data_IF_997003654458
#
_entry.id   IF_997003654458
#
_cell.length_a   1.000
_cell.length_b   1.000
_cell.length_c   1.000
_cell.angle_alpha   90.00
_cell.angle_beta   90.00
_cell.angle_gamma   90.00
#
_symmetry.space_group_name_H-M   'P 1'
#
loop_
_entity.id
_entity.type
_entity.pdbx_description
1 polymer ?
#
# COMPACT_ATOMS: atom_id res chain seq x y z
N UNK A 1 26.15 21.96 -24.28
CA UNK A 1 25.59 20.72 -24.01
C UNK A 1 24.47 20.57 -23.30
N UNK A 2 22.99 20.18 -24.47
CA UNK A 2 22.54 19.82 -23.70
C UNK A 2 22.24 18.66 -22.93
N UNK A 3 21.91 18.12 -21.31
CA UNK A 3 21.91 16.88 -20.80
C UNK A 3 21.27 16.16 -21.29
N UNK A 4 21.21 15.04 -21.63
CA UNK A 4 20.34 13.94 -21.91
C UNK A 4 19.30 13.60 -21.16
N UNK A 5 18.18 13.06 -22.01
CA UNK A 5 16.30 13.10 -21.27
C UNK A 5 16.97 12.05 -19.61
N UNK A 6 18.15 11.24 -20.03
CA UNK A 6 18.01 10.31 -18.87
C UNK A 6 18.84 10.57 -17.89
N UNK A 7 19.75 11.58 -17.81
CA UNK A 7 20.66 12.15 -17.05
C UNK A 7 19.58 13.41 -15.91
N UNK A 8 18.46 13.99 -16.95
CA UNK A 8 17.42 14.97 -15.79
C UNK A 8 16.36 13.83 -14.96
N UNK A 9 16.12 12.34 -15.52
CA UNK A 9 15.70 11.22 -14.88
C UNK A 9 15.99 10.87 -13.92
N UNK A 10 17.60 10.77 -13.73
CA UNK A 10 18.07 10.53 -12.59
C UNK A 10 18.48 11.42 -11.58
N UNK A 11 18.52 13.00 -11.68
CA UNK A 11 18.54 13.85 -11.02
C UNK A 11 17.64 14.10 -10.21
N UNK A 12 16.03 13.94 -10.92
CA UNK A 12 15.13 14.25 -10.07
C UNK A 12 14.58 13.20 -8.99
N UNK A 13 15.32 12.08 -8.96
CA UNK A 13 14.61 11.04 -8.17
C UNK A 13 13.66 10.54 -8.44
N UNK A 14 12.63 10.17 -7.59
CA UNK A 14 10.93 9.86 -7.60
C UNK A 14 10.36 10.99 -8.33
N UNK A 15 10.88 12.08 -8.21
CA UNK A 15 10.06 13.20 -9.13
C UNK A 15 9.69 12.88 -10.47
N UNK A 16 8.28 12.67 -10.57
CA UNK A 16 7.55 12.40 -12.13
C UNK A 16 8.56 13.62 -13.31
N UNK A 17 8.99 13.21 -14.08
CA UNK A 17 9.37 14.11 -14.88
C UNK A 17 8.32 14.75 -16.19
N UNK A 18 7.15 13.83 -16.26
CA UNK A 18 5.90 13.51 -17.05
C UNK A 18 5.43 14.36 -16.24
N UNK A 19 4.91 14.43 -14.98
CA UNK A 19 3.78 14.32 -14.05
C UNK A 19 2.69 13.23 -13.92
N UNK A 20 2.90 12.05 -14.73
CA UNK A 20 2.28 10.63 -14.51
C UNK A 20 2.89 9.88 -13.90
N UNK A 21 2.15 8.56 -13.12
CA UNK A 21 2.94 7.58 -12.75
C UNK A 21 3.25 6.60 -13.71
N UNK A 22 4.36 6.63 -14.23
CA UNK A 22 4.82 5.57 -15.12
C UNK A 22 5.75 4.77 -14.64
N UNK A 23 5.34 4.14 -13.99
CA UNK A 23 6.44 2.73 -13.11
C UNK A 23 5.99 1.39 -13.76
N UNK A 24 6.80 1.20 -14.78
CA UNK A 24 6.19 0.03 -15.51
C UNK A 24 7.32 -1.38 -14.76
N UNK A 25 6.60 -2.28 -14.61
CA UNK A 25 7.07 -3.72 -13.71
C UNK A 25 7.90 -3.94 -14.72
N UNK A 26 9.00 -4.39 -14.54
CA UNK A 26 9.69 -5.83 -15.44
C UNK A 26 8.97 -6.90 -15.35
N UNK A 27 9.38 -7.39 -16.73
CA UNK A 27 8.72 -8.95 -17.10
C UNK A 27 9.12 -9.97 -16.03
N UNK A 28 10.25 -9.92 -15.69
CA UNK A 28 11.11 -10.80 -14.79
C UNK A 28 9.88 -10.96 -13.26
N UNK A 29 9.73 -9.69 -13.00
CA UNK A 29 9.33 -9.72 -11.43
C UNK A 29 7.55 -9.74 -11.77
N UNK A 30 7.17 -9.44 -13.53
CA UNK A 30 5.88 -10.08 -13.56
C UNK A 30 5.15 -12.01 -13.61
N UNK A 31 6.52 -12.13 -14.06
CA UNK A 31 6.49 -13.92 -14.39
C UNK A 31 6.74 -14.19 -12.90
N UNK A 32 7.54 -13.74 -11.68
CA UNK A 32 7.65 -14.32 -10.63
C UNK A 32 6.30 -14.25 -9.32
N UNK A 33 5.58 -13.19 -9.96
CA UNK A 33 4.41 -12.74 -9.53
C UNK A 33 3.32 -13.62 -9.85
N UNK A 34 3.14 -14.58 -11.25
CA UNK A 34 2.87 -15.45 -11.95
C UNK A 34 2.77 -16.81 -11.65
N UNK A 35 4.30 -16.81 -11.37
CA UNK A 35 4.71 -18.37 -10.33
C UNK A 35 4.36 -18.50 -9.17
N UNK A 36 3.72 -17.75 -8.55
CA UNK A 36 3.33 -17.46 -6.82
C UNK A 36 1.96 -17.83 -7.01
N UNK A 37 1.13 -17.03 -8.10
CA UNK A 37 -0.37 -17.23 -8.28
C UNK A 37 -0.57 -18.77 -8.75
N UNK A 38 -0.04 -19.82 -9.54
CA UNK A 38 0.37 -21.02 -9.58
C UNK A 38 0.45 -21.88 -8.54
N UNK A 39 0.67 -21.51 -7.50
CA UNK A 39 1.16 -22.08 -6.36
C UNK A 39 -0.22 -22.01 -4.98
N UNK A 40 -0.95 -20.77 -5.62
CA UNK A 40 -1.89 -20.30 -4.73
C UNK A 40 -3.58 -20.49 -5.44
N UNK A 41 -3.36 -20.83 -6.46
CA UNK A 41 -4.73 -20.30 -7.64
C UNK A 41 -4.59 -22.02 -8.20
N UNK A 42 -5.24 -22.68 -7.71
CA UNK A 42 -5.38 -23.98 -8.36
C UNK A 42 -6.15 -23.91 -9.79
N UNK A 43 -5.82 -24.34 -10.70
CA UNK A 43 -6.60 -23.98 -12.06
C UNK A 43 -6.42 -22.76 -12.72
N UNK A 44 -5.63 -22.17 -12.43
CA UNK A 44 -5.31 -20.21 -12.64
C UNK A 44 -5.78 -20.11 -14.28
N UNK A 45 -5.14 -21.12 -14.84
CA UNK A 45 -5.89 -21.13 -16.60
C UNK A 45 -7.13 -20.94 -17.33
N UNK A 46 -8.13 -21.35 -15.87
CA UNK A 46 -9.58 -20.93 -15.81
C UNK A 46 -10.13 -20.17 -15.64
N UNK A 47 -9.06 -18.74 -14.73
CA UNK A 47 -9.69 -17.58 -14.76
C UNK A 47 -9.54 -16.52 -15.62
N UNK A 48 -10.69 -15.75 -15.87
CA UNK A 48 -10.47 -14.46 -16.53
C UNK A 48 -9.39 -13.82 -15.87
N UNK A 49 -8.58 -13.07 -16.72
CA UNK A 49 -7.70 -11.86 -16.17
C UNK A 49 -7.47 -10.47 -16.51
N UNK A 50 -7.74 -9.90 -15.43
CA UNK A 50 -7.99 -8.53 -14.95
C UNK A 50 -6.64 -7.72 -15.14
N UNK A 51 -6.18 -6.56 -15.98
CA UNK A 51 -5.08 -5.89 -16.14
C UNK A 51 -5.72 -4.57 -15.69
N UNK A 52 -6.05 -3.96 -15.27
CA UNK A 52 -6.37 -2.42 -14.72
C UNK A 52 -4.89 -1.14 -15.25
N UNK A 53 -4.41 -1.35 -15.09
CA UNK A 53 -3.22 -0.36 -15.98
C UNK A 53 -1.68 -1.47 -16.49
N UNK A 54 -2.49 -1.60 -17.58
CA UNK A 54 -1.53 -2.36 -18.36
C UNK A 54 -0.31 -1.61 -19.01
N UNK A 55 0.04 -0.68 -19.57
CA UNK A 55 1.22 0.10 -19.45
C UNK A 55 1.69 -1.00 -20.47
N UNK A 56 2.92 -1.70 -20.51
CA UNK A 56 4.12 -2.50 -21.54
C UNK A 56 3.67 -3.68 -21.67
N UNK A 57 2.18 -4.09 -20.94
CA UNK A 57 1.62 -5.31 -20.42
C UNK A 57 2.52 -6.81 -20.22
N UNK A 58 3.45 -6.11 -19.38
CA UNK A 58 4.31 -6.97 -18.73
C UNK A 58 3.60 -8.59 -17.90
N UNK A 59 2.38 -8.16 -17.06
CA UNK A 59 1.72 -9.12 -16.69
C UNK A 59 1.00 -9.85 -17.82
N UNK A 60 0.41 -9.37 -18.78
CA UNK A 60 -0.76 -9.62 -19.91
C UNK A 60 0.18 -10.97 -20.36
N UNK A 61 1.53 -10.66 -20.94
CA UNK A 61 2.51 -11.34 -21.20
C UNK A 61 2.67 -12.81 -20.21
N UNK A 62 2.59 -12.42 -19.18
CA UNK A 62 2.82 -13.47 -18.17
C UNK A 62 1.39 -13.85 -17.67
N UNK A 63 0.55 -13.67 -17.68
CA UNK A 63 -0.42 -14.24 -17.64
C UNK A 63 -1.01 -15.35 -18.81
N UNK A 64 -0.56 -14.81 -20.19
CA UNK A 64 -0.28 -15.83 -21.26
C UNK A 64 0.77 -16.95 -21.16
N UNK A 65 1.45 -16.77 -20.37
CA UNK A 65 2.91 -17.84 -20.53
C UNK A 65 2.34 -18.97 -19.19
N UNK A 66 1.27 -17.97 -18.19
CA UNK A 66 0.30 -19.51 -17.35
C UNK A 66 -0.78 -20.04 -18.00
N UNK A 67 -1.01 -19.71 -19.46
CA UNK A 67 -2.10 -20.51 -20.19
C UNK A 67 -3.48 -19.62 -20.04
N UNK A 68 -3.51 -18.93 -19.15
CA UNK A 68 -4.80 -17.84 -18.74
C UNK A 68 -5.02 -17.27 -20.85
N UNK A 69 -6.50 -17.57 -21.04
CA UNK A 69 -6.55 -16.74 -22.57
C UNK A 69 -7.37 -15.94 -22.60
N UNK A 70 -8.35 -15.41 -21.51
CA UNK A 70 -9.27 -14.51 -21.23
C UNK A 70 -8.88 -13.30 -20.51
N UNK A 71 -8.58 -12.16 -21.54
CA UNK A 71 -7.59 -11.36 -20.92
C UNK A 71 -8.86 -9.89 -21.47
N UNK A 72 -8.63 -9.13 -20.13
CA UNK A 72 -9.15 -7.80 -20.00
C UNK A 72 -7.94 -6.94 -19.88
N UNK A 73 -7.81 -6.04 -20.36
CA UNK A 73 -6.26 -4.79 -19.90
C UNK A 73 -6.99 -3.53 -20.18
N UNK A 74 -6.82 -2.25 -19.67
CA UNK A 74 -7.10 -1.14 -19.81
C UNK A 74 -5.77 0.12 -19.27
N UNK A 75 -5.43 0.96 -20.26
CA UNK A 75 -5.16 1.99 -19.64
C UNK A 75 -5.07 3.09 -20.44
N UNK A 76 -4.54 4.58 -19.89
CA UNK A 76 -4.50 5.97 -20.50
C UNK A 76 -3.59 6.52 -21.13
N UNK A 77 -2.26 5.36 -21.53
CA UNK A 77 -1.50 5.39 -22.36
C UNK A 77 -1.17 4.29 -22.66
N UNK A 78 -1.84 3.14 -23.45
CA UNK A 78 -1.59 1.56 -23.38
C UNK A 78 -0.20 1.66 -24.39
N UNK A 79 0.53 0.87 -24.28
CA UNK A 79 2.29 0.50 -25.32
C UNK A 79 1.91 -1.08 -25.23
N UNK A 80 1.17 -1.72 -25.07
CA UNK A 80 0.69 -3.12 -25.97
C UNK A 80 -0.54 -3.43 -26.19
N UNK A 81 -0.32 -4.25 -27.46
CA UNK A 81 -1.81 -4.40 -28.03
C UNK A 81 -3.30 -4.82 -27.29
N UNK A 82 -2.83 -5.42 -26.41
CA UNK A 82 -4.02 -5.87 -26.06
C UNK A 82 -4.47 -4.86 -25.09
N UNK A 83 -3.70 -3.66 -24.47
CA UNK A 83 -4.23 -2.90 -23.03
C UNK A 83 -5.18 -2.10 -24.79
N UNK A 84 -6.01 -1.97 -24.02
CA UNK A 84 -7.47 -0.91 -24.53
C UNK A 84 -7.23 0.13 -23.70
N UNK A 85 -7.36 1.45 -24.82
CA UNK A 85 -7.05 3.01 -24.57
C UNK A 85 -8.31 3.58 -23.66
N UNK A 86 -8.29 3.71 -22.52
CA UNK A 86 -9.20 4.63 -21.63
C UNK A 86 -8.73 4.35 -20.37
N UNK A 87 -9.61 5.05 -19.16
CA UNK A 87 -9.61 4.60 -17.83
C UNK A 87 -10.14 3.55 -17.40
N UNK A 88 -9.40 2.81 -16.52
CA UNK A 88 -10.31 1.77 -16.51
C UNK A 88 -11.32 1.79 -14.98
N UNK A 89 -11.54 3.12 -14.43
CA UNK A 89 -12.32 3.38 -13.44
C UNK A 89 -13.69 3.90 -14.63
N UNK A 90 -13.77 3.79 -15.62
CA UNK A 90 -15.05 4.05 -16.24
C UNK A 90 -15.36 3.13 -17.07
N UNK A 91 -15.02 2.26 -17.26
CA UNK A 91 -15.48 0.96 -17.24
C UNK A 91 -16.42 0.42 -16.74
N UNK A 92 -17.52 -0.14 -17.23
CA UNK A 92 -18.60 -1.38 -16.85
C UNK A 92 -18.38 -2.41 -17.98
N UNK A 93 -17.60 -3.64 -16.59
CA UNK A 93 -17.02 -4.95 -17.80
C UNK A 93 -18.11 -5.78 -17.22
N UNK A 94 -18.11 -7.04 -18.18
CA UNK A 94 -19.15 -8.18 -18.10
C UNK A 94 -18.37 -9.16 -17.01
N UNK A 95 -16.98 -9.11 -16.63
CA UNK A 95 -16.35 -9.84 -16.33
C UNK A 95 -16.54 -10.47 -14.87
N UNK A 96 -16.34 -11.95 -14.37
CA UNK A 96 -16.72 -12.35 -13.34
C UNK A 96 -16.20 -13.06 -12.63
N UNK A 97 -15.35 -13.68 -11.75
CA UNK A 97 -14.38 -14.48 -10.83
C UNK A 97 -13.36 -14.30 -11.45
N UNK A 98 -12.49 -12.90 -11.75
CA UNK A 98 -10.77 -12.77 -12.70
C UNK A 98 -10.17 -12.41 -11.32
N UNK A 99 -9.01 -12.92 -11.75
CA UNK A 99 -8.10 -12.63 -10.98
C UNK A 99 -7.43 -11.30 -11.43
N UNK A 100 -7.48 -10.16 -10.61
CA UNK A 100 -6.79 -9.04 -10.74
C UNK A 100 -5.25 -9.01 -10.36
N UNK A 101 -4.27 -9.05 -11.47
CA UNK A 101 -2.79 -8.34 -11.40
C UNK A 101 -2.32 -6.91 -11.91
N UNK A 102 -1.97 -6.19 -10.72
CA UNK A 102 -1.71 -4.92 -11.33
C UNK A 102 -0.45 -3.96 -10.67
N UNK A 103 -0.10 -3.07 -11.00
CA UNK A 103 1.10 -2.09 -10.50
C UNK A 103 0.25 -0.46 -10.75
N UNK A 104 -0.64 -0.59 -9.57
CA UNK A 104 -2.01 0.57 -10.47
C UNK A 104 -1.25 2.15 -9.93
N UNK A 105 -1.73 3.18 -10.72
CA UNK A 105 -1.17 4.25 -10.52
C UNK A 105 -1.54 4.59 -8.95
N UNK A 106 -0.48 4.96 -7.65
CA UNK A 106 -0.44 5.14 -6.97
C UNK A 106 -1.58 6.55 -6.13
N UNK A 107 -1.26 7.63 -6.60
CA UNK A 107 -1.76 8.85 -6.85
C UNK A 107 -1.29 9.18 -5.33
N UNK A 108 -1.59 10.77 -4.61
CA UNK A 108 -0.89 11.43 -3.74
C UNK A 108 -1.65 10.94 -2.35
N UNK A 109 -1.20 9.75 -1.44
CA UNK A 109 -1.98 9.42 -0.18
C UNK A 109 -2.82 8.14 -0.47
N UNK A 110 -2.60 7.08 -1.90
CA UNK A 110 -3.14 6.18 -2.51
C UNK A 110 -4.43 6.64 -3.32
N UNK A 111 -4.37 8.27 -3.79
CA UNK A 111 -5.94 8.60 -3.75
C UNK A 111 -6.61 8.05 -5.29
N UNK A 112 -5.36 7.29 -6.17
CA UNK A 112 -5.52 6.53 -7.23
C UNK A 112 -5.59 4.82 -7.13
N UNK A 113 -4.85 4.38 -6.28
CA UNK A 113 -4.74 2.98 -6.44
C UNK A 113 -6.33 2.00 -5.47
N UNK A 114 -6.61 2.99 -4.53
CA UNK A 114 -7.52 2.75 -3.66
C UNK A 114 -8.92 2.68 -4.37
N UNK A 115 -9.22 3.43 -5.38
CA UNK A 115 -10.46 3.46 -6.44
C UNK A 115 -9.86 2.26 -7.22
N UNK A 116 -9.24 1.84 -8.01
CA UNK A 116 -8.67 0.99 -8.25
C UNK A 116 -8.62 -0.44 -8.08
N UNK A 117 -8.44 -0.44 -6.64
CA UNK A 117 -8.74 -1.50 -5.82
C UNK A 117 -10.39 -1.78 -6.14
N UNK A 118 -11.22 -1.12 -5.38
CA UNK A 118 -12.33 -1.40 -5.08
C UNK A 118 -13.61 -1.38 -6.13
N UNK A 119 -12.72 -0.72 -7.47
CA UNK A 119 -13.47 -1.34 -8.82
C UNK A 119 -13.26 -2.70 -9.28
N UNK A 120 -11.51 -2.87 -8.90
CA UNK A 120 -11.66 -4.56 -9.30
C UNK A 120 -12.68 -5.21 -8.83
N UNK A 121 -12.30 -4.83 -7.28
CA UNK A 121 -13.47 -5.75 -6.48
C UNK A 121 -14.88 -6.82 -7.12
N UNK A 122 -15.61 -5.31 -7.93
CA UNK A 122 -16.85 -5.82 -8.66
C UNK A 122 -16.50 -6.70 -9.69
N UNK A 123 -15.38 -7.10 -10.16
CA UNK A 123 -14.87 -8.32 -11.05
C UNK A 123 -13.95 -9.33 -10.54
N UNK A 124 -13.94 -9.51 -9.81
CA UNK A 124 -12.32 -10.16 -9.17
C UNK A 124 -12.99 -10.92 -8.16
N UNK A 125 -12.13 -12.30 -7.98
CA UNK A 125 -11.74 -13.38 -6.70
C UNK A 125 -10.59 -13.10 -6.09
N UNK A 126 -9.66 -12.53 -7.00
CA UNK A 126 -8.13 -12.45 -5.90
C UNK A 126 -7.97 -11.72 -6.72
N UNK A 127 -7.23 -10.16 -6.02
CA UNK A 127 -6.45 -8.96 -6.61
C UNK A 127 -5.45 -8.97 -5.84
N UNK A 128 -4.34 -8.86 -6.46
CA UNK A 128 -2.85 -8.75 -6.52
C UNK A 128 -2.25 -7.71 -6.97
N UNK A 129 -1.86 -6.77 -5.87
CA UNK A 129 -1.48 -5.02 -6.27
C UNK A 129 -0.29 -4.78 -5.81
N UNK A 130 0.83 -4.55 -7.04
CA UNK A 130 2.17 -3.77 -6.08
C UNK A 130 1.64 -2.36 -5.59
N UNK A 131 1.85 -2.27 -4.06
CA UNK A 131 1.42 -0.46 -4.21
C UNK A 131 2.57 -0.37 -2.96
N UNK A 132 2.95 0.79 -2.50
CA UNK A 132 3.73 1.33 -1.20
C UNK A 132 3.29 0.50 0.08
N UNK A 133 3.94 0.31 0.50
CA UNK A 133 4.23 -0.37 1.72
C UNK A 133 2.67 0.64 3.08
N UNK A 134 2.91 1.57 2.73
CA UNK A 134 1.63 2.44 3.25
C UNK A 134 0.00 2.01 3.27
N UNK A 135 0.05 0.67 2.76
CA UNK A 135 -0.98 -0.43 2.44
C UNK A 135 -0.97 -0.88 3.46
N UNK A 136 -0.19 -1.05 4.00
CA UNK A 136 -0.24 -2.07 5.46
C UNK A 136 -0.43 -0.99 6.56
N UNK A 137 -0.98 0.26 6.46
CA UNK A 137 -1.67 0.79 7.37
C UNK A 137 -3.23 0.44 7.40
N UNK A 138 -3.88 0.54 8.89
CA UNK A 138 -5.32 0.70 8.83
C UNK A 138 -5.90 1.74 7.96
N UNK A 139 -5.60 2.62 8.15
CA UNK A 139 -6.23 3.95 7.18
C UNK A 139 -6.66 3.61 5.82
N UNK A 140 -5.90 2.31 5.60
CA UNK A 140 -5.76 2.31 3.73
C UNK A 140 -6.49 1.39 3.24
N UNK A 141 -6.23 -0.28 4.75
CA UNK A 141 -6.96 -1.02 4.47
C UNK A 141 -8.39 -0.75 4.68
N UNK A 142 -8.76 0.00 5.62
CA UNK A 142 -9.95 0.59 5.64
C UNK A 142 -11.38 1.06 4.76
N UNK A 143 -10.30 1.33 4.10
CA UNK A 143 -10.78 1.96 2.47
C UNK A 143 -10.83 0.68 1.41
N UNK A 144 -10.81 -0.49 1.61
CA UNK A 144 -11.08 -0.99 0.28
C UNK A 144 -11.86 -2.48 0.98
N UNK A 145 -12.58 -2.36 -0.27
CA UNK A 145 -13.61 -3.63 -0.56
C UNK A 145 -13.57 -4.77 0.73
N UNK A 146 -14.72 -4.73 1.85
CA UNK A 146 -14.46 -5.54 2.62
C UNK A 146 -14.45 -7.37 2.60
N UNK A 147 -14.99 -7.40 1.40
CA UNK A 147 -15.46 -8.66 0.96
C UNK A 147 -13.93 -9.26 0.75
N UNK A 148 -12.91 -8.64 0.69
CA UNK A 148 -11.58 -9.16 0.42
C UNK A 148 -10.87 -9.18 1.86
N UNK A 149 -9.86 -9.96 1.54
CA UNK A 149 -9.24 -10.43 3.08
C UNK A 149 -7.53 -10.28 2.48
N UNK A 150 -6.40 -10.15 3.31
CA UNK A 150 -5.38 -10.04 3.16
C UNK A 150 -4.89 -11.64 3.44
N UNK A 151 -4.51 -12.01 2.11
CA UNK A 151 -3.94 -14.19 2.76
C UNK A 151 -2.28 -13.45 2.63
N UNK A 152 -1.69 -12.65 1.84
CA UNK A 152 -0.41 -12.50 1.72
C UNK A 152 0.39 -11.27 1.20
N UNK A 153 1.60 -11.07 1.78
CA UNK A 153 1.98 -9.35 1.94
C UNK A 153 3.57 -9.70 1.88
N UNK A 154 3.77 -9.52 0.90
CA UNK A 154 5.65 -9.53 0.79
C UNK A 154 6.51 -7.91 0.46
N UNK A 155 7.53 -7.93 1.10
CA UNK A 155 8.34 -6.75 0.73
C UNK A 155 8.70 -7.11 -0.87
N UNK A 156 8.69 -6.23 -1.41
CA UNK A 156 9.05 -6.00 -3.19
C UNK A 156 9.98 -5.02 -3.34
N UNK A 157 11.24 -5.31 -3.74
CA UNK A 157 12.05 -4.02 -4.13
C UNK A 157 12.07 -4.31 -5.76
N UNK A 158 11.20 -3.07 -6.09
CA UNK A 158 11.59 -3.78 -8.20
C UNK A 158 12.28 -2.10 -8.34
N UNK A 159 13.18 -2.68 -9.81
CA UNK A 159 14.04 -1.71 -10.43
C UNK A 159 13.01 -1.74 -11.77
N UNK A 160 12.25 -0.40 -11.43
CA UNK A 160 10.84 0.31 -12.74
C UNK A 160 11.74 0.39 -13.89
N UNK A 161 11.49 0.01 -14.63
CA UNK A 161 11.67 0.36 -16.40
C UNK A 161 10.41 1.52 -17.01
N UNK A 162 11.36 2.23 -18.16
CA UNK A 162 10.74 3.36 -18.93
C UNK A 162 9.42 2.09 -19.86
N UNK A 163 8.96 2.76 -20.96
CA UNK A 163 8.10 2.13 -21.79
C UNK A 163 8.77 1.16 -22.96
N UNK A 164 10.63 1.68 -22.88
CA UNK A 164 11.38 1.09 -23.82
C UNK A 164 12.24 -0.18 -22.95
N UNK A 165 11.80 -0.30 -20.99
CA UNK A 165 12.26 -1.30 -20.85
C UNK A 165 13.82 -1.40 -20.51
N UNK A 166 14.18 0.56 -20.03
CA UNK A 166 15.07 0.58 -19.75
C UNK A 166 14.79 0.91 -18.36
N UNK A 167 15.79 0.92 -17.74
CA UNK A 167 15.78 1.30 -16.34
C UNK A 167 15.59 2.74 -15.72
N UNK A 168 14.58 2.91 -15.10
CA UNK A 168 13.48 4.20 -15.25
C UNK A 168 14.73 5.06 -14.00
N UNK A 169 14.76 4.63 -13.13
CA UNK A 169 15.91 5.07 -11.57
C UNK A 169 16.84 4.98 -12.03
N UNK A 170 18.23 5.80 -11.44
CA UNK A 170 19.38 5.58 -11.31
C UNK A 170 19.59 4.95 -9.85
N UNK A 171 17.91 5.23 -8.80
CA UNK A 171 18.10 4.98 -7.53
C UNK A 171 16.52 4.69 -7.19
N UNK A 172 15.76 3.64 -7.28
CA UNK A 172 14.37 3.33 -6.42
C UNK A 172 14.83 3.75 -4.98
N UNK A 173 14.00 4.86 -4.38
CA UNK A 173 13.63 4.99 -2.79
C UNK A 173 12.42 4.38 -2.62
N UNK A 174 11.59 3.77 -3.15
CA UNK A 174 9.97 3.60 -3.41
C UNK A 174 9.81 2.25 -2.80
N UNK A 175 9.41 2.44 -1.33
CA UNK A 175 9.18 0.73 -0.68
C UNK A 175 7.81 0.56 -1.14
N UNK A 176 7.83 -0.11 -1.80
CA UNK A 176 6.84 -1.45 -2.27
C UNK A 176 6.72 -2.74 -1.32
N UNK A 177 5.16 -3.01 -1.19
CA UNK A 177 5.11 -4.28 -1.53
C UNK A 177 3.97 -4.92 -2.00
N UNK A 178 3.94 -6.35 -2.50
CA UNK A 178 3.10 -7.11 -3.06
C UNK A 178 1.91 -7.53 -1.85
N UNK A 179 1.02 -7.33 -2.15
CA UNK A 179 -0.29 -7.64 -1.65
C UNK A 179 -1.52 -9.15 -2.41
N UNK A 180 -2.03 -9.54 -1.83
CA UNK A 180 -2.64 -10.75 -2.41
C UNK A 180 -3.93 -10.61 -1.65
N UNK A 181 -5.74 -10.38 -1.95
CA UNK A 181 -6.43 -9.78 -1.71
C UNK A 181 -7.10 -11.27 -2.15
N UNK A 182 -7.69 -12.07 -1.22
CA UNK A 182 -8.75 -12.90 -1.39
C UNK A 182 -10.38 -12.68 -1.03
N UNK A 183 -11.28 -12.81 -2.24
CA UNK A 183 -12.79 -12.59 -1.86
C UNK A 183 -13.04 -13.39 -1.37
N UNK A 184 -13.79 -13.15 -0.14
CA UNK A 184 -15.18 -14.13 0.80
C UNK A 184 -16.72 -13.18 0.39
N UNK A 185 -17.36 -14.46 0.04
CA UNK A 185 -18.52 -14.03 0.28
C UNK A 185 -19.38 -14.27 1.33
N UNK A 186 -18.95 -15.29 2.60
CA UNK A 186 -19.50 -15.75 3.72
C UNK A 186 -18.65 -14.39 4.54
N UNK A 187 -17.90 -13.64 4.82
CA UNK A 187 -17.66 -12.79 5.53
C UNK A 187 -16.84 -11.82 5.35
N UNK A 188 -17.17 -10.70 5.87
CA UNK A 188 -16.78 -9.38 5.79
C UNK A 188 -15.77 -9.12 6.33
N UNK A 189 -14.64 -8.34 6.46
CA UNK A 189 -13.06 -8.36 6.93
C UNK A 189 -13.69 -6.77 7.88
N UNK A 190 -13.84 -6.76 9.40
CA UNK A 190 -13.85 -5.87 10.03
C UNK A 190 -13.26 -4.56 9.81
N UNK A 191 -13.67 -3.11 10.43
CA UNK A 191 -12.67 -2.06 10.38
C UNK A 191 -11.84 -2.30 11.64
N UNK A 192 -10.74 -1.76 11.56
CA UNK A 192 -9.84 -1.74 12.13
C UNK A 192 -9.20 -0.58 12.96
N UNK A 193 -9.38 -0.24 14.14
CA UNK A 193 -8.58 0.90 14.66
C UNK A 193 -7.92 0.42 16.17
N UNK A 194 -7.71 1.51 17.23
CA UNK A 194 -6.68 1.17 18.16
C UNK A 194 -7.32 1.88 19.40
N UNK A 195 -7.60 1.65 20.12
CA UNK A 195 -8.37 1.71 21.34
C UNK A 195 -7.44 2.97 21.99
N UNK A 196 -7.57 4.26 22.54
CA UNK A 196 -6.89 5.28 23.03
C UNK A 196 -6.55 5.40 24.21
N UNK A 197 -6.11 4.03 25.08
CA UNK A 197 -6.06 4.41 26.63
C UNK A 197 -5.44 5.10 27.01
N UNK A 198 -4.59 6.38 26.60
CA UNK A 198 -4.82 7.25 27.58
C UNK A 198 -3.25 7.53 28.18
N UNK A 199 -2.60 6.14 27.35
CA UNK A 199 -0.82 5.92 28.12
C UNK A 199 -0.37 7.20 27.63
N UNK A 200 -0.03 7.99 26.71
CA UNK A 200 0.40 9.50 25.96
C UNK A 200 -0.81 10.27 26.03
N UNK A 201 -0.66 11.69 25.96
CA UNK A 201 -1.27 12.40 25.20
C UNK A 201 -0.47 13.24 24.25
N UNK A 202 -0.89 13.84 23.35
CA UNK A 202 -0.20 14.64 22.50
C UNK A 202 -0.60 16.06 23.06
N UNK A 203 0.16 17.14 23.34
CA UNK A 203 0.41 18.26 23.87
C UNK A 203 1.61 19.21 22.83
N UNK A 204 1.27 20.16 23.90
CA UNK A 204 2.26 21.60 22.90
C UNK A 204 3.47 21.35 23.83
N UNK A 205 4.94 21.80 23.16
CA UNK A 205 6.19 21.92 23.82
C UNK A 205 6.23 22.14 24.99
N UNK A 206 5.42 22.64 25.53
CA UNK A 206 5.99 23.44 27.22
C UNK A 206 4.80 23.02 27.60
N UNK A 207 3.90 21.87 27.50
CA UNK A 207 3.34 20.65 28.49
C UNK A 207 4.16 19.38 28.65
N UNK A 208 5.06 19.29 27.65
CA UNK A 208 5.52 17.62 27.38
C UNK A 208 6.41 17.29 28.08
N UNK A 209 6.84 16.18 28.77
CA UNK A 209 7.80 15.46 29.17
C UNK A 209 8.31 14.82 28.41
N UNK A 210 7.94 14.37 27.01
CA UNK A 210 8.90 14.10 26.29
C UNK A 210 8.69 13.89 24.90
N UNK A 211 9.64 13.78 24.01
CA UNK A 211 9.40 14.06 22.28
C UNK A 211 9.99 12.63 21.72
N UNK A 212 8.80 12.67 20.85
CA UNK A 212 9.07 11.67 19.85
C UNK A 212 9.64 11.86 18.79
N UNK A 213 10.28 11.24 18.48
CA UNK A 213 10.38 11.55 16.92
C UNK A 213 9.64 10.59 15.86
N UNK A 214 8.36 11.48 14.79
CA UNK A 214 7.66 10.70 13.74
C UNK A 214 8.01 10.79 12.59
N UNK A 215 8.98 11.06 12.44
CA UNK A 215 9.37 11.55 10.99
C UNK A 215 10.29 11.97 10.46
N UNK A 216 10.93 11.39 9.51
CA UNK A 216 12.04 10.97 8.92
C UNK A 216 13.58 10.59 9.56
N UNK A 217 14.91 10.49 9.24
CA UNK A 217 15.84 9.27 9.67
C UNK A 217 15.94 8.72 10.96
N UNK A 218 15.56 9.22 11.84
CA UNK A 218 15.23 9.13 13.01
C UNK A 218 14.24 9.09 13.86
N UNK A 219 13.20 8.36 12.98
CA UNK A 219 11.90 7.79 13.55
C UNK A 219 12.06 6.82 14.36
N UNK A 220 11.17 6.98 15.56
CA UNK A 220 11.38 6.57 17.01
C UNK A 220 12.25 6.48 17.88
N UNK A 221 12.74 7.34 17.84
CA UNK A 221 14.11 8.16 18.82
C UNK A 221 12.79 8.61 19.76
N UNK A 222 12.93 9.01 21.14
CA UNK A 222 12.50 9.06 22.29
C UNK A 222 13.31 10.23 23.09
N UNK A 223 13.03 11.15 23.58
CA UNK A 223 13.77 12.25 24.18
C UNK A 223 13.65 12.70 25.28
N UNK A 224 13.76 12.89 26.71
CA UNK A 224 13.00 13.45 27.70
C UNK A 224 13.82 14.64 27.94
N UNK A 225 15.16 15.11 27.20
CA UNK A 225 15.91 16.59 27.40
C UNK A 225 15.59 16.62 25.71
N UNK A 226 15.18 17.84 25.27
CA UNK A 226 14.88 18.36 23.95
C UNK A 226 14.90 19.62 23.75
N UNK A 227 15.24 20.13 22.50
CA UNK A 227 14.99 21.86 22.35
C UNK A 227 13.55 21.55 21.68
N UNK A 228 13.32 23.37 21.94
CA UNK A 228 12.07 23.49 20.80
C UNK A 228 12.54 23.91 19.36
N UNK A 229 12.37 22.85 18.49
CA UNK A 229 12.05 22.69 16.72
C UNK A 229 11.33 22.85 16.22
N UNK A 230 11.00 24.06 15.33
CA UNK A 230 9.47 24.42 14.68
C UNK A 230 9.57 23.77 13.49
N UNK A 231 9.50 22.13 13.54
CA UNK A 231 9.32 21.62 13.08
C UNK A 231 8.43 20.36 12.83
N UNK A 232 7.80 19.91 11.80
CA UNK A 232 6.94 18.77 12.42
C UNK A 232 7.56 17.28 12.19
N UNK A 233 8.63 16.89 12.75
CA UNK A 233 8.87 16.11 12.70
C UNK A 233 8.94 15.13 13.97
N UNK A 234 8.35 15.65 15.23
CA UNK A 234 8.31 15.24 16.27
C UNK A 234 6.53 15.35 16.95
N UNK A 235 6.41 14.54 17.62
CA UNK A 235 5.26 14.49 18.73
C UNK A 235 5.95 15.04 19.72
N UNK A 236 5.00 15.94 20.59
CA UNK A 236 5.70 16.11 21.97
C UNK A 236 4.25 15.81 22.84
N UNK A 237 4.84 14.58 23.76
CA UNK A 237 3.57 13.79 24.43
C UNK A 237 3.85 14.38 26.38
N UNK A 238 2.85 13.75 26.57
CA UNK A 238 2.89 13.86 28.30
C UNK A 238 2.38 12.64 28.29
N UNK A 239 3.42 11.82 29.47
CA UNK A 239 2.86 10.72 30.11
C UNK A 239 2.40 11.34 30.86
N UNK A 240 0.80 9.75 30.92
CA UNK A 240 -0.29 9.66 31.48
C UNK A 240 -0.80 8.47 32.29
N UNK A 241 0.22 7.82 32.09
CA UNK A 241 0.69 6.35 32.64
C UNK A 241 1.71 6.27 33.14
N UNK A 242 1.97 4.90 34.39
CA UNK A 242 2.96 4.92 35.17
C UNK A 242 4.11 4.31 34.71
N UNK A 243 3.78 3.41 33.38
CA UNK A 243 5.07 2.95 32.27
C UNK A 243 5.08 3.33 31.14
N UNK A 244 4.57 4.51 31.05
CA UNK A 244 4.52 5.38 29.72
C UNK A 244 5.96 5.40 28.91
N UNK A 245 7.06 5.78 29.99
CA UNK A 245 8.40 6.63 29.34
C UNK A 245 8.66 4.54 29.33
N UNK A 246 8.80 4.06 30.50
CA UNK A 246 9.37 2.69 30.14
C UNK A 246 8.75 2.05 28.43
N UNK A 247 7.75 1.95 29.14
CA UNK A 247 7.06 1.49 27.24
C UNK A 247 7.40 2.19 26.21
N UNK A 248 7.45 3.62 25.80
CA UNK A 248 8.53 4.38 24.92
C UNK A 248 9.71 4.10 24.68
N UNK A 249 10.35 4.12 25.97
CA UNK A 249 11.75 3.29 25.82
C UNK A 249 12.37 1.64 24.99
N UNK A 250 10.94 1.33 24.87
CA UNK A 250 11.30 -0.45 25.30
C UNK A 250 10.30 -0.98 23.97
N UNK A 251 9.45 -0.20 23.29
CA UNK A 251 8.80 -1.01 21.86
C UNK A 251 9.64 -0.70 20.86
N UNK A 252 9.27 -1.74 20.01
CA UNK A 252 9.86 -2.04 18.67
C UNK A 252 9.32 -0.87 17.58
N UNK A 253 9.75 0.86 17.59
CA UNK A 253 8.82 1.44 17.00
C UNK A 253 8.77 0.80 15.00
N UNK A 254 9.99 0.30 14.74
CA UNK A 254 10.38 -0.28 13.23
C UNK A 254 8.88 -1.22 12.86
N UNK A 255 8.73 -1.89 13.44
CA UNK A 255 7.45 -2.59 13.05
C UNK A 255 6.59 -1.68 12.06
N UNK A 256 6.28 -0.40 12.36
CA UNK A 256 5.26 0.44 12.07
C UNK A 256 6.57 1.94 10.99
N UNK A 257 7.57 2.48 11.38
CA UNK A 257 7.67 3.33 10.73
C UNK A 257 8.35 3.12 9.33
N UNK A 258 7.93 1.88 8.89
CA UNK A 258 8.82 1.73 7.53
C UNK A 258 7.31 1.32 6.62
N UNK A 259 6.33 1.41 7.26
CA UNK A 259 5.08 1.47 6.28
C UNK A 259 4.77 2.52 5.64
N UNK A 260 5.24 3.00 4.88
CA UNK A 260 5.33 4.47 4.09
C UNK A 260 6.16 3.93 2.76
N UNK A 261 5.68 4.66 1.91
CA UNK A 261 6.43 4.57 0.68
C UNK A 261 7.52 5.47 0.54
N UNK A 262 8.24 5.99 1.30
CA UNK A 262 9.33 6.69 1.44
C UNK A 262 10.09 6.48 2.53
N UNK A 263 9.78 7.56 3.48
CA UNK A 263 10.72 8.69 4.37
C UNK A 263 9.67 7.88 5.55
N UNK A 264 10.35 7.29 6.66
CA UNK A 264 9.98 6.50 7.74
C UNK A 264 9.00 7.64 8.64
N UNK A 265 7.93 7.33 9.09
CA UNK A 265 6.74 7.82 9.81
C UNK A 265 6.18 6.61 10.54
N UNK A 266 5.57 7.36 11.73
CA UNK A 266 4.62 7.37 12.81
C UNK A 266 3.43 7.69 12.78
N UNK A 267 2.53 7.31 12.78
CA UNK A 267 1.28 7.99 13.22
C UNK A 267 0.95 7.63 14.74
N UNK A 268 -0.02 8.47 15.39
CA UNK A 268 0.10 8.52 17.14
C UNK A 268 -1.26 6.71 17.24
N UNK A 269 -1.71 6.72 16.44
CA UNK A 269 -2.56 5.34 16.60
C UNK A 269 -1.65 3.90 16.31
N UNK A 270 -0.27 4.46 15.60
CA UNK A 270 0.63 3.03 15.90
C UNK A 270 1.30 3.27 16.83
N UNK A 271 1.95 4.17 17.85
CA UNK A 271 2.43 4.76 18.85
C UNK A 271 1.51 3.72 20.11
N UNK A 272 -0.23 4.05 19.93
CA UNK A 272 -1.08 3.51 21.05
C UNK A 272 -1.18 1.88 20.89
N UNK A 273 -0.60 1.48 19.40
CA UNK A 273 -1.03 0.01 19.51
C UNK A 273 0.16 -0.71 20.04
N UNK A 274 1.34 -0.06 20.54
CA UNK A 274 2.35 -0.61 20.66
C UNK A 274 2.56 -0.77 21.88
N UNK A 275 2.24 0.47 22.75
CA UNK A 275 2.24 1.34 24.15
C UNK A 275 1.16 0.19 24.82
N UNK A 276 0.03 0.00 23.78
CA UNK A 276 -0.99 -0.46 24.61
C UNK A 276 -0.69 -2.25 24.90
N UNK A 277 0.03 -2.69 23.51
CA UNK A 277 0.80 -4.12 23.59
C UNK A 277 1.53 -4.45 24.65
N UNK A 278 2.44 -3.48 25.30
CA UNK A 278 3.77 -3.36 26.03
C UNK A 278 3.11 -3.07 27.36
N UNK A 279 2.04 -2.64 27.77
CA UNK A 279 1.26 -2.37 29.31
C UNK A 279 0.36 -3.53 29.63
N UNK A 280 -0.34 -3.74 28.59
CA UNK A 280 -1.27 -4.19 28.79
C UNK A 280 -1.37 -5.90 28.02
N UNK A 281 -0.06 -6.27 27.90
CA UNK A 281 -0.77 -7.62 26.85
C UNK A 281 -1.47 -7.58 25.48
N UNK A 282 -2.32 -6.21 25.12
CA UNK A 282 -2.99 -6.81 24.06
C UNK A 282 -2.66 -5.16 23.40
N UNK A 283 -2.90 -5.01 22.15
CA UNK A 283 -3.00 -3.73 21.63
C UNK A 283 -3.99 -2.55 21.94
N UNK A 284 -5.01 -3.48 22.29
CA UNK A 284 -6.81 -2.79 22.07
C UNK A 284 -6.99 -2.49 20.94
N UNK A 285 -7.06 -3.54 19.79
CA UNK A 285 -8.02 -3.42 18.67
C UNK A 285 -9.20 -2.97 18.96
N UNK A 286 -9.81 -2.12 18.05
CA UNK A 286 -11.55 -1.80 18.10
C UNK A 286 -11.53 -2.88 16.91
N UNK A 287 -12.83 -3.18 17.38
CA UNK A 287 -13.89 -3.67 16.14
C UNK A 287 -15.23 -2.76 16.37
N UNK A 288 -15.77 -2.28 15.50
CA UNK A 288 -16.81 -1.46 15.46
C UNK A 288 -17.84 -2.24 16.03
N UNK A 289 -18.85 -1.80 16.73
CA UNK A 289 -20.11 -3.34 17.38
C UNK A 289 -20.93 -2.99 16.17
N UNK A 290 -21.32 -2.08 15.37
CA UNK A 290 -22.47 -2.18 14.38
C UNK A 290 -21.63 -1.39 12.93
N UNK A 291 -21.23 -2.57 12.37
CA UNK A 291 -20.78 -2.43 11.07
C UNK A 291 -21.43 -3.21 10.13
N UNK A 292 -23.25 -3.56 10.53
CA UNK A 292 -24.05 -4.24 9.32
C UNK A 292 -24.05 -2.89 8.34
N UNK A 293 -22.90 -3.16 7.56
CA UNK A 293 -23.64 -2.69 5.79
C UNK A 293 -24.64 -3.56 5.39
N UNK A 294 -25.94 -2.32 4.79
CA UNK A 294 -26.60 -3.18 4.13
C UNK A 294 -25.98 -3.90 2.88
N UNK A 295 -26.41 -5.44 2.87
CA UNK A 295 -25.93 -5.93 1.67
C UNK A 295 -26.80 -5.20 0.78
N UNK A 296 -26.68 -4.19 -0.68
CA UNK A 296 -26.69 -3.54 -1.40
C UNK A 296 -27.25 -4.69 -2.24
N UNK A 297 -28.60 -5.40 -2.54
CA UNK A 297 -29.03 -6.19 -3.59
C UNK A 297 -28.40 -5.59 -5.08
N UNK A 298 -27.56 -6.34 -5.59
CA UNK A 298 -27.27 -6.42 -6.46
C UNK A 298 -28.05 -6.79 -7.08
N UNK A 299 -29.06 -6.10 -8.01
CA UNK A 299 -29.88 -6.64 -9.39
C UNK A 299 -29.00 -6.47 -10.67
#
# INVERSE_FOLDING_TARGET
>A
MAKSVSEAKVKLGNRRVTGKEQFYTPPETAKEIFDVLKTLVPDLKKHPFLEPAGGTGSFITAAQQAGIKEVESWDIEPHHPLVKLGSFLDQQLSLKGAITVTNPPFGRCNSLSIPFFNHSAKYSDLIVFIVPRSWRKWSVQNKLDRRFHLIRDDDLDINYVDENGEQAYAKNNLRTCIQYWQRSDTAIRPLYGVTDMKVIIKCKFDEADVSLTCFGYNCGTVKTDFPRKPNTTQMFLKLNHPKALEALQSVDFSRFYRNTAYTEALSIVEVNYLLNEYIFGDPKMKVPENDELPLEDVD
#
